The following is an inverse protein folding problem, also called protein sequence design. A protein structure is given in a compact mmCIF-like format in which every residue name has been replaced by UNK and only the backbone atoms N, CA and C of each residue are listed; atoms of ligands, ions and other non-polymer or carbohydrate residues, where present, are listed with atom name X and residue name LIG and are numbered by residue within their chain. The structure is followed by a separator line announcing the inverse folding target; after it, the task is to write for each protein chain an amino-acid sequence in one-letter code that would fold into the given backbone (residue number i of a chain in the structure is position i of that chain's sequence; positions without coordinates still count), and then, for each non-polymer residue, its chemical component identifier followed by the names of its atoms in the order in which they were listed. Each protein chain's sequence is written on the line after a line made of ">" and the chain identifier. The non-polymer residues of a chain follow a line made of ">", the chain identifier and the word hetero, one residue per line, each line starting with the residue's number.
data_IF_282990281149
#
_entry.id   IF_282990281149
#
_cell.length_a   1.000
_cell.length_b   1.000
_cell.length_c   1.000
_cell.angle_alpha   90.00
_cell.angle_beta   90.00
_cell.angle_gamma   90.00
#
_symmetry.space_group_name_H-M   'P 1'
#
loop_
_entity.id
_entity.type
_entity.pdbx_description
1 polymer ?
#
# COMPACT_ATOMS: atom_id res chain seq x y z
N UNK A 1 -4.12 -0.67 -9.65
CA UNK A 1 -4.39 -1.59 -8.61
C UNK A 1 -3.79 -2.27 -7.48
N UNK A 2 -3.34 -2.09 -6.72
CA UNK A 2 -2.95 -3.33 -5.66
C UNK A 2 -3.72 -4.03 -4.73
N UNK A 3 -3.32 -5.60 -4.44
CA UNK A 3 -3.77 -6.10 -3.39
C UNK A 3 -3.22 -7.42 -3.43
N UNK A 4 -3.45 -8.39 -2.58
CA UNK A 4 -3.01 -9.84 -1.56
C UNK A 4 -3.59 -10.84 -1.17
N UNK A 5 -2.96 -12.13 -1.34
CA UNK A 5 -3.70 -13.25 -0.19
C UNK A 5 -2.67 -14.50 -0.40
N UNK A 6 -2.64 -15.38 1.04
CA UNK A 6 -1.63 -16.29 0.89
C UNK A 6 -2.25 -17.37 2.18
N UNK A 7 -1.91 -18.41 2.53
CA UNK A 7 -2.38 -19.70 3.56
C UNK A 7 -0.83 -20.60 4.61
N UNK A 8 -1.75 -21.46 5.24
CA UNK A 8 -1.94 -21.40 6.37
C UNK A 8 -0.85 -22.54 6.92
N UNK A 9 -0.27 -22.28 8.60
CA UNK A 9 0.42 -23.50 9.13
C UNK A 9 0.74 -22.93 10.76
N UNK A 10 0.45 -23.75 11.58
CA UNK A 10 0.65 -23.13 12.92
C UNK A 10 1.78 -23.17 13.65
N UNK A 11 2.39 -22.25 14.41
CA UNK A 11 2.29 -22.41 15.87
C UNK A 11 4.12 -21.60 16.62
N UNK A 12 3.82 -20.92 17.58
CA UNK A 12 4.40 -20.66 18.99
C UNK A 12 5.23 -19.14 19.01
N UNK A 13 5.15 -18.81 20.34
CA UNK A 13 5.78 -17.45 20.51
C UNK A 13 7.31 -17.47 21.16
N UNK A 14 8.08 -16.00 20.95
CA UNK A 14 8.55 -15.52 22.57
C UNK A 14 9.39 -13.84 22.24
N UNK A 15 9.38 -13.20 23.22
CA UNK A 15 8.91 -11.81 22.83
C UNK A 15 10.73 -10.89 23.51
N UNK A 16 10.85 -10.02 22.61
CA UNK A 16 11.45 -8.90 23.68
C UNK A 16 11.48 -7.81 23.53
N UNK A 17 11.60 -6.57 24.17
CA UNK A 17 12.57 -5.38 24.87
C UNK A 17 11.91 -3.84 24.02
N UNK A 18 11.37 -3.34 24.59
CA UNK A 18 10.33 -1.80 25.29
C UNK A 18 11.27 -0.89 24.34
N UNK A 19 10.97 -0.93 23.33
CA UNK A 19 11.16 0.62 22.01
C UNK A 19 10.17 0.24 21.06
N UNK A 20 9.86 -1.09 20.94
CA UNK A 20 8.81 -1.78 19.60
C UNK A 20 7.15 -1.32 19.22
N UNK A 21 6.88 -0.81 20.23
CA UNK A 21 5.33 -0.45 20.41
C UNK A 21 5.26 1.28 20.36
N UNK A 22 5.71 1.46 19.67
CA UNK A 22 5.06 2.49 17.88
C UNK A 22 4.74 1.74 16.98
N UNK A 23 3.45 1.97 17.36
CA UNK A 23 2.44 1.58 16.13
C UNK A 23 1.52 3.16 16.23
N UNK A 24 1.60 4.42 16.07
CA UNK A 24 0.45 4.95 15.50
C UNK A 24 0.42 5.67 14.42
N UNK A 25 -0.67 5.00 13.50
CA UNK A 25 -1.10 4.78 12.34
C UNK A 25 -2.97 4.91 12.26
N UNK A 26 -3.65 5.60 12.95
CA UNK A 26 -4.09 6.67 12.86
C UNK A 26 -5.51 7.01 14.10
N UNK A 27 -5.71 8.20 14.56
CA UNK A 27 -7.28 8.67 14.94
C UNK A 27 -7.23 8.67 16.37
N UNK A 28 -6.99 9.58 16.94
CA UNK A 28 -8.55 10.42 17.69
C UNK A 28 -7.56 11.91 18.50
N UNK A 29 -7.96 12.82 18.22
CA UNK A 29 -8.15 14.17 18.92
C UNK A 29 -6.83 14.97 19.50
N UNK A 30 -5.66 14.03 19.82
CA UNK A 30 -4.04 14.74 20.54
C UNK A 30 -3.15 14.50 19.78
N UNK A 31 -2.90 14.03 18.66
CA UNK A 31 -1.65 13.71 18.28
C UNK A 31 -0.35 14.50 18.22
N UNK A 32 -0.44 15.16 19.18
CA UNK A 32 0.24 16.48 19.29
C UNK A 32 0.91 15.91 20.52
N UNK A 33 -0.11 14.87 21.78
CA UNK A 33 1.07 14.59 22.61
C UNK A 33 2.26 13.76 22.63
N UNK A 34 2.35 12.89 22.03
CA UNK A 34 3.66 12.81 21.52
C UNK A 34 4.99 13.79 21.47
N UNK A 35 4.82 14.28 20.22
CA UNK A 35 5.28 15.51 19.70
C UNK A 35 5.44 16.83 21.48
N UNK A 36 4.76 16.88 22.42
CA UNK A 36 4.60 17.76 23.38
C UNK A 36 5.79 17.24 24.49
N UNK A 37 5.98 15.83 24.37
CA UNK A 37 6.56 15.25 25.23
C UNK A 37 7.99 15.12 24.96
N UNK A 38 8.10 14.70 23.29
CA UNK A 38 9.37 14.95 22.81
C UNK A 38 10.30 16.54 22.62
N UNK A 39 9.52 17.28 22.94
CA UNK A 39 9.58 18.69 23.05
C UNK A 39 9.94 19.13 24.51
N UNK A 40 8.66 18.92 25.98
CA UNK A 40 9.74 18.62 27.17
C UNK A 40 10.84 18.20 27.21
N UNK A 41 11.13 16.89 26.43
CA UNK A 41 12.21 15.73 26.99
C UNK A 41 13.58 16.72 26.35
N UNK A 42 13.51 17.02 25.08
CA UNK A 42 14.43 17.93 24.65
C UNK A 42 14.69 18.87 25.51
N UNK A 43 13.85 19.73 25.73
CA UNK A 43 14.51 21.53 26.50
C UNK A 43 14.78 20.71 27.86
N UNK A 44 14.59 19.51 28.24
CA UNK A 44 14.96 19.43 30.13
C UNK A 44 16.79 18.98 29.73
N UNK A 45 16.82 18.27 28.77
CA UNK A 45 18.34 17.71 28.33
C UNK A 45 19.38 19.20 27.76
N UNK A 46 18.59 19.92 27.85
CA UNK A 46 19.12 21.76 27.41
C UNK A 46 19.44 21.90 26.23
N UNK A 47 18.44 21.35 25.39
CA UNK A 47 18.10 21.40 23.59
C UNK A 47 17.82 23.23 23.83
N UNK A 48 18.43 24.06 23.12
CA UNK A 48 18.15 25.28 23.13
C UNK A 48 16.75 25.01 21.26
N UNK A 49 16.42 26.22 21.48
CA UNK A 49 15.25 26.48 20.01
C UNK A 49 14.41 25.38 19.97
N UNK A 50 14.25 24.71 20.87
CA UNK A 50 12.82 23.21 20.10
C UNK A 50 12.02 24.18 19.75
N UNK A 51 11.27 23.98 18.63
CA UNK A 51 10.13 24.18 18.37
C UNK A 51 9.19 23.55 17.33
N UNK A 52 8.15 24.17 17.39
CA UNK A 52 7.17 23.04 16.66
C UNK A 52 7.01 23.67 15.43
N UNK A 53 6.94 22.72 14.10
CA UNK A 53 6.45 23.16 12.82
C UNK A 53 5.91 22.67 11.88
N UNK A 54 4.55 23.00 11.89
CA UNK A 54 3.32 22.45 11.11
C UNK A 54 3.05 22.63 9.72
N UNK A 55 2.97 21.72 8.78
CA UNK A 55 3.16 21.37 7.49
C UNK A 55 1.86 20.60 7.17
N UNK A 56 0.99 21.49 6.16
CA UNK A 56 -0.36 20.85 5.87
C UNK A 56 -0.54 19.79 4.42
N UNK A 57 -0.02 18.72 5.04
CA UNK A 57 0.24 17.21 3.83
C UNK A 57 -0.72 16.60 3.06
N UNK A 58 -0.88 16.27 2.04
CA UNK A 58 -1.63 15.16 1.20
C UNK A 58 -1.59 14.37 1.52
N UNK A 59 -2.40 13.38 2.69
CA UNK A 59 -2.21 11.90 3.11
C UNK A 59 -3.25 11.46 2.38
N UNK A 60 -2.88 10.06 1.93
CA UNK A 60 -3.76 9.01 1.26
C UNK A 60 -4.12 7.86 2.24
N UNK A 61 -5.15 8.01 2.74
CA UNK A 61 -5.66 7.03 3.63
C UNK A 61 -6.86 5.75 3.17
N UNK A 62 -6.68 4.78 3.50
CA UNK A 62 -7.89 3.84 3.20
C UNK A 62 -9.18 4.00 3.44
N UNK A 63 -9.48 3.94 2.65
CA UNK A 63 -11.59 4.25 2.60
C UNK A 63 -12.22 3.40 3.77
N UNK A 64 -13.75 4.08 4.01
CA UNK A 64 -14.23 3.27 4.89
C UNK A 64 -14.38 2.32 4.56
N UNK A 65 -13.98 1.40 3.31
CA UNK A 65 -14.60 0.03 2.86
C UNK A 65 -13.36 -0.60 2.56
N UNK A 66 -12.94 -1.76 2.64
CA UNK A 66 -11.75 -2.43 2.68
C UNK A 66 -11.87 -2.27 1.38
N UNK A 67 -10.75 -2.29 0.17
CA UNK A 67 -10.23 -3.02 -0.96
C UNK A 67 -10.58 -4.73 -0.96
N UNK A 68 -11.16 -4.86 -1.87
CA UNK A 68 -11.13 -6.33 -2.72
C UNK A 68 -10.32 -7.22 -3.45
N UNK A 69 -10.37 -8.45 -3.16
CA UNK A 69 -9.32 -9.00 -4.63
C UNK A 69 -10.92 -10.28 -4.74
N UNK A 70 -11.45 -10.34 -5.90
CA UNK A 70 -12.47 -11.24 -6.34
C UNK A 70 -12.11 -12.30 -7.49
N UNK A 71 -12.19 -13.34 -7.44
CA UNK A 71 -12.15 -14.34 -8.46
C UNK A 71 -13.32 -14.64 -9.30
N UNK A 72 -13.04 -14.15 -10.69
CA UNK A 72 -13.85 -14.23 -11.50
C UNK A 72 -14.52 -15.76 -11.65
N UNK A 73 -13.84 -16.69 -11.46
CA UNK A 73 -14.48 -18.08 -12.12
C UNK A 73 -15.51 -18.71 -10.62
N UNK A 74 -15.16 -18.32 -9.46
CA UNK A 74 -15.83 -18.81 -8.56
C UNK A 74 -16.60 -17.81 -7.39
N UNK A 75 -16.31 -16.46 -7.44
CA UNK A 75 -17.15 -15.61 -6.89
C UNK A 75 -16.45 -14.96 -5.76
N UNK A 76 -15.33 -16.16 -5.44
CA UNK A 76 -15.18 -15.79 -3.70
C UNK A 76 -14.35 -14.64 -3.99
N UNK A 77 -14.40 -13.73 -2.65
CA UNK A 77 -13.57 -12.64 -2.38
C UNK A 77 -12.86 -12.47 -1.57
N UNK A 78 -12.08 -12.12 -1.21
CA UNK A 78 -11.01 -11.63 -0.49
C UNK A 78 -10.53 -10.33 -0.15
N UNK A 79 -10.31 -10.20 1.02
CA UNK A 79 -9.42 -8.89 1.52
C UNK A 79 -7.82 -8.75 1.23
N UNK A 80 -7.57 -7.80 1.46
CA UNK A 80 -6.14 -7.85 0.75
C UNK A 80 -4.97 -8.15 1.83
N UNK A 81 -5.76 -9.06 2.97
CA UNK A 81 -4.45 -9.36 3.66
C UNK A 81 -4.79 -11.39 3.98
N UNK A 82 -5.71 -11.36 2.96
CA UNK A 82 -5.57 -12.97 2.26
C UNK A 82 -7.56 -13.53 2.70
N UNK A 83 -7.70 -12.56 4.09
CA UNK A 83 -9.01 -13.02 4.46
C UNK A 83 -10.02 -13.26 3.88
N UNK A 84 -10.98 -14.45 4.00
CA UNK A 84 -12.34 -14.55 2.68
C UNK A 84 -13.44 -13.05 3.78
N UNK A 85 -13.74 -12.33 2.72
CA UNK A 85 -15.08 -11.32 2.71
C UNK A 85 -16.24 -11.89 3.55
N UNK A 86 -16.31 -13.48 3.83
CA UNK A 86 -17.53 -13.88 4.81
C UNK A 86 -17.47 -13.22 6.03
N UNK A 87 -18.56 -13.04 7.29
CA UNK A 87 -18.85 -12.47 8.39
C UNK A 87 -18.27 -13.33 8.92
N UNK A 88 -17.28 -14.29 9.44
CA UNK A 88 -16.33 -15.32 10.20
C UNK A 88 -14.82 -14.44 10.49
N UNK A 89 -14.69 -13.81 9.31
CA UNK A 89 -12.67 -12.89 9.69
C UNK A 89 -13.23 -12.32 11.02
N UNK A 90 -12.54 -13.15 12.36
CA UNK A 90 -12.48 -13.01 13.22
C UNK A 90 -13.13 -12.05 14.13
N UNK A 91 -14.39 -12.40 14.94
CA UNK A 91 -14.70 -11.82 16.22
C UNK A 91 -13.78 -11.51 17.38
N UNK A 92 -12.69 -11.65 16.89
CA UNK A 92 -11.50 -10.92 17.39
C UNK A 92 -11.30 -9.00 17.70
N UNK A 93 -11.85 -8.62 18.80
CA UNK A 93 -11.88 -7.21 18.94
C UNK A 93 -10.48 -6.88 19.18
N UNK A 94 -10.48 -5.62 18.96
CA UNK A 94 -9.89 -4.20 18.99
C UNK A 94 -10.38 -3.34 17.62
N UNK A 95 -10.72 -2.25 17.69
CA UNK A 95 -11.57 -1.27 16.54
C UNK A 95 -10.67 -0.73 15.41
N UNK A 96 -9.06 -1.55 15.42
CA UNK A 96 -8.69 -0.75 14.43
C UNK A 96 -7.50 -1.33 13.24
N UNK A 97 -8.17 -2.48 13.22
CA UNK A 97 -7.31 -3.38 12.32
C UNK A 97 -7.32 -3.38 10.97
N UNK A 98 -6.13 -1.67 10.87
CA UNK A 98 -6.04 -1.31 9.85
C UNK A 98 -5.38 -2.46 8.37
N UNK A 99 -6.76 -2.15 7.44
CA UNK A 99 -6.82 -2.89 6.17
C UNK A 99 -5.08 -2.74 5.18
N UNK A 100 -4.81 -4.20 4.93
CA UNK A 100 -3.41 -3.76 3.77
C UNK A 100 -3.64 -2.77 3.12
N UNK A 101 -3.19 -1.89 2.95
CA UNK A 101 -3.33 -1.02 1.77
C UNK A 101 -2.69 -0.15 1.23
N UNK A 102 -2.68 0.07 -0.35
CA UNK A 102 -1.43 0.89 -1.15
C UNK A 102 -1.39 1.97 -1.03
N UNK A 103 -1.03 2.88 -0.21
CA UNK A 103 -1.04 4.58 0.18
C UNK A 103 -0.50 5.10 -1.47
N UNK A 104 -1.83 5.63 -1.75
CA UNK A 104 -1.58 6.23 -3.58
C UNK A 104 -1.60 6.06 -4.43
N UNK A 105 -2.23 4.06 -4.42
CA UNK A 105 -3.10 3.73 -5.17
C UNK A 105 -3.86 4.71 -6.54
N UNK A 106 -4.28 4.84 -7.38
CA UNK A 106 -5.43 4.85 -8.31
C UNK A 106 -6.88 4.19 -7.58
N UNK A 107 -7.79 4.64 -7.57
CA UNK A 107 -8.80 4.39 -7.07
C UNK A 107 -9.70 3.63 -8.41
N UNK A 108 -9.97 2.39 -8.37
CA UNK A 108 -10.81 2.18 -9.87
C UNK A 108 -11.31 0.73 -9.32
N UNK A 109 -11.92 -0.31 -10.06
CA UNK A 109 -11.59 -1.51 -10.15
C UNK A 109 -11.52 -1.94 -11.73
N UNK A 110 -10.17 -3.18 -11.39
CA UNK A 110 -9.99 -3.67 -12.92
C UNK A 110 -10.58 -5.49 -12.77
N UNK A 111 -10.97 -5.89 -14.03
CA UNK A 111 -11.16 -7.41 -14.13
C UNK A 111 -10.43 -7.58 -15.14
N UNK A 112 -9.34 -8.90 -14.95
CA UNK A 112 -8.07 -9.08 -15.72
C UNK A 112 -7.87 -10.37 -15.37
N UNK A 113 -7.14 -11.06 -16.41
CA UNK A 113 -5.97 -12.49 -16.30
C UNK A 113 -4.84 -12.09 -15.07
N UNK A 114 -4.28 -12.50 -14.42
CA UNK A 114 -3.34 -12.57 -13.47
C UNK A 114 -1.86 -12.84 -13.65
N UNK A 115 -0.80 -12.48 -13.96
CA UNK A 115 0.16 -12.47 -14.50
C UNK A 115 1.44 -13.14 -13.31
N UNK A 116 2.17 -13.60 -12.57
CA UNK A 116 2.95 -14.27 -11.88
C UNK A 116 4.09 -13.14 -12.49
N UNK A 117 5.03 -12.14 -12.25
CA UNK A 117 6.17 -11.31 -12.64
C UNK A 117 7.28 -11.66 -11.87
N UNK A 118 7.49 -12.20 -10.92
CA UNK A 118 7.96 -12.93 -9.68
C UNK A 118 8.66 -11.42 -9.00
N UNK A 119 9.92 -11.05 -8.60
CA UNK A 119 10.27 -9.88 -8.54
C UNK A 119 10.24 -8.77 -9.47
N UNK A 120 9.33 -8.24 -10.67
CA UNK A 120 9.64 -7.49 -11.63
C UNK A 120 10.30 -6.86 -12.17
N UNK A 121 11.46 -7.18 -11.92
CA UNK A 121 12.38 -7.31 -13.04
C UNK A 121 12.30 -6.82 -14.36
N UNK A 122 13.63 -6.15 -14.47
CA UNK A 122 13.44 -5.75 -16.74
C UNK A 122 13.31 -7.32 -17.05
N UNK A 123 14.51 -8.31 -16.60
CA UNK A 123 14.50 -9.88 -17.30
C UNK A 123 13.35 -10.31 -17.06
N UNK A 124 12.82 -10.38 -15.76
CA UNK A 124 11.39 -10.73 -16.09
C UNK A 124 10.35 -10.38 -16.86
N UNK A 125 10.01 -9.24 -17.10
CA UNK A 125 9.11 -8.46 -18.43
C UNK A 125 9.56 -9.04 -19.01
N UNK A 126 10.90 -8.73 -20.34
CA UNK A 126 11.57 -9.62 -21.41
C UNK A 126 10.87 -11.06 -21.71
N UNK A 127 10.96 -11.44 -20.45
CA UNK A 127 10.60 -13.16 -20.61
C UNK A 127 9.39 -13.40 -21.24
N UNK A 128 8.44 -12.66 -20.01
CA UNK A 128 6.85 -12.63 -20.13
C UNK A 128 6.42 -12.08 -21.18
N UNK A 129 6.84 -11.15 -21.67
CA UNK A 129 6.50 -10.55 -23.36
C UNK A 129 6.95 -11.35 -24.23
N UNK A 130 7.76 -12.01 -23.95
CA UNK A 130 8.07 -13.01 -25.24
C UNK A 130 7.04 -14.16 -25.41
N UNK A 131 6.41 -14.71 -24.17
CA UNK A 131 5.72 -15.64 -24.25
C UNK A 131 3.88 -15.06 -24.45
N UNK A 132 3.48 -14.14 -24.24
CA UNK A 132 1.93 -13.78 -23.62
C UNK A 132 2.45 -11.88 -23.80
N UNK A 133 0.82 -11.64 -24.43
CA UNK A 133 0.69 -10.31 -24.29
C UNK A 133 0.36 -9.62 -23.07
N UNK A 134 0.81 -8.78 -22.81
CA UNK A 134 0.84 -8.72 -21.32
C UNK A 134 -0.13 -7.14 -20.77
N UNK A 135 -0.64 -6.79 -22.04
CA UNK A 135 -0.90 -5.28 -22.15
C UNK A 135 -2.59 -5.40 -21.06
N UNK A 136 -2.99 -4.76 -20.42
CA UNK A 136 -4.09 -4.76 -19.09
C UNK A 136 -4.62 -5.86 -18.38
N UNK A 137 -3.13 -7.02 -18.45
CA UNK A 137 -2.94 -7.74 -17.22
C UNK A 137 -2.96 -7.25 -15.93
N UNK A 138 -3.52 -8.19 -14.76
CA UNK A 138 -3.07 -7.78 -13.54
C UNK A 138 -1.52 -8.27 -12.93
N UNK A 139 -0.74 -7.93 -13.01
CA UNK A 139 0.31 -8.37 -12.60
C UNK A 139 0.74 -8.93 -10.92
N UNK A 140 0.67 -10.07 -10.51
CA UNK A 140 1.69 -10.33 -8.90
C UNK A 140 2.62 -10.22 -8.64
N UNK A 141 3.21 -9.55 -8.06
CA UNK A 141 4.26 -9.04 -7.69
C UNK A 141 4.90 -8.96 -6.22
N UNK A 142 6.64 -10.31 -6.20
CA UNK A 142 6.94 -10.10 -4.64
C UNK A 142 7.49 -8.67 -4.51
N UNK A 143 7.32 -8.47 -3.61
CA UNK A 143 8.19 -7.13 -2.55
C UNK A 143 9.89 -7.66 -2.14
N UNK A 144 10.37 -6.82 -1.97
CA UNK A 144 11.70 -6.91 -2.20
C UNK A 144 12.62 -6.84 -3.07
N UNK A 145 13.93 -7.10 -3.09
CA UNK A 145 15.15 -7.09 -4.45
C UNK A 145 15.64 -6.11 -4.99
N UNK A 146 14.73 -5.27 -5.26
CA UNK A 146 14.07 -3.84 -5.81
C UNK A 146 12.96 -2.58 -5.10
N UNK A 147 13.52 -1.40 -5.36
CA UNK A 147 12.56 -0.51 -4.70
C UNK A 147 11.27 -0.92 -5.62
N UNK A 148 10.24 -0.42 -4.71
CA UNK A 148 9.04 -1.09 -5.00
C UNK A 148 8.38 -0.09 -6.17
N UNK A 149 8.67 0.91 -5.88
CA UNK A 149 8.22 2.19 -6.94
C UNK A 149 8.62 2.12 -8.17
N UNK A 150 10.38 1.74 -8.53
CA UNK A 150 10.75 1.49 -9.59
C UNK A 150 10.12 0.23 -10.32
N UNK A 151 9.99 -1.17 -9.44
CA UNK A 151 9.27 -2.71 -9.96
C UNK A 151 7.68 -1.77 -10.54
N UNK A 152 6.94 -1.07 -9.70
CA UNK A 152 5.63 -0.45 -10.31
C UNK A 152 5.79 0.09 -11.56
N UNK A 153 6.68 1.34 -11.74
CA UNK A 153 6.73 2.34 -12.58
C UNK A 153 7.19 0.69 -14.26
N UNK A 154 8.20 0.09 -14.24
CA UNK A 154 8.59 -0.54 -15.22
C UNK A 154 7.27 -1.71 -15.86
N UNK A 155 6.33 -1.77 -15.00
CA UNK A 155 5.05 -2.60 -14.89
C UNK A 155 4.06 -2.03 -15.90
N UNK A 156 3.81 -0.58 -15.41
CA UNK A 156 3.28 0.43 -15.85
C UNK A 156 3.52 0.77 -17.49
N UNK A 157 4.70 0.99 -17.62
CA UNK A 157 5.71 0.71 -18.65
C UNK A 157 5.56 -0.49 -19.84
N UNK A 158 5.28 -1.41 -18.96
CA UNK A 158 5.11 -2.44 -20.20
C UNK A 158 3.66 -2.94 -20.24
N UNK A 159 2.56 -1.94 -19.82
CA UNK A 159 1.14 -1.75 -19.83
C UNK A 159 0.51 -2.52 -19.15
N UNK A 160 0.60 -2.95 -17.56
CA UNK A 160 0.18 -3.56 -16.99
C UNK A 160 -1.36 -2.45 -16.16
N UNK A 161 -2.06 -3.40 -15.76
CA UNK A 161 -3.61 -2.06 -15.40
C UNK A 161 -3.42 -2.12 -13.92
N UNK A 162 -2.67 -3.39 -13.46
CA UNK A 162 -2.71 -3.54 -11.83
C UNK A 162 -1.81 -4.33 -11.22
N UNK A 163 -1.47 -4.63 -10.18
CA UNK A 163 -0.06 -4.81 -9.69
C UNK A 163 -0.58 -5.48 -8.67
N UNK A 164 -0.96 -6.67 -8.03
CA UNK A 164 -1.58 -7.55 -6.75
C UNK A 164 0.29 -7.53 -6.39
N UNK A 165 0.43 -7.41 -4.91
CA UNK A 165 1.63 -7.36 -4.12
C UNK A 165 1.79 -8.26 -2.66
N UNK A 166 2.94 -8.95 -2.83
CA UNK A 166 2.84 -9.94 -1.51
C UNK A 166 3.97 -9.68 -1.44
N UNK A 167 4.26 -10.89 -0.09
CA UNK A 167 5.85 -11.25 0.46
C UNK A 167 5.55 -12.52 0.30
N UNK A 168 7.04 -13.01 -0.62
CA UNK A 168 7.15 -14.23 -0.79
C UNK A 168 7.51 -15.35 0.47
N UNK A 169 7.25 -16.09 1.16
CA UNK A 169 7.70 -16.93 2.69
C UNK A 169 9.03 -17.15 2.35
N UNK A 170 9.67 -17.41 0.66
CA UNK A 170 11.09 -17.80 0.78
C UNK A 170 11.66 -16.60 1.00
N UNK A 171 11.59 -15.61 1.19
CA UNK A 171 12.48 -13.84 1.74
C UNK A 171 12.02 -14.05 2.95
N UNK A 172 11.32 -14.34 3.59
CA UNK A 172 10.88 -14.43 4.78
C UNK A 172 12.03 -14.92 6.13
N UNK A 173 12.57 -14.59 7.58
CA UNK A 173 13.36 -15.18 8.20
C UNK A 173 12.25 -16.36 8.63
N UNK A 174 13.10 -17.54 8.69
CA UNK A 174 12.03 -18.62 9.42
C UNK A 174 11.73 -18.39 10.52
N UNK A 175 11.97 -17.27 10.94
CA UNK A 175 11.34 -17.22 12.42
C UNK A 175 10.26 -16.74 12.69
N UNK A 176 10.15 -16.07 11.51
CA UNK A 176 8.79 -14.94 11.27
C UNK A 176 7.65 -15.92 10.98
N UNK A 177 6.63 -16.05 11.93
CA UNK A 177 4.88 -16.26 11.86
C UNK A 177 4.35 -15.72 10.98
N UNK A 178 4.61 -15.85 9.78
CA UNK A 178 3.77 -14.79 8.78
C UNK A 178 1.93 -14.78 8.95
N UNK A 179 1.16 -14.45 10.05
CA UNK A 179 -0.04 -15.00 10.17
C UNK A 179 -0.68 -13.85 10.18
N UNK A 180 -1.08 -13.58 8.83
CA UNK A 180 -2.18 -12.37 8.53
C UNK A 180 -2.30 -10.87 8.73
N UNK A 181 -0.86 -10.75 8.95
CA UNK A 181 -0.10 -9.34 9.25
C UNK A 181 -1.07 -8.27 8.54
N UNK A 182 -1.08 -7.77 8.91
CA UNK A 182 -1.78 -6.19 7.80
C UNK A 182 -0.07 -5.27 7.67
N UNK A 183 -0.32 -5.57 6.19
CA UNK A 183 0.97 -4.29 5.55
C UNK A 183 0.63 -3.36 5.02
N UNK A 184 1.37 -2.20 5.13
CA UNK A 184 1.11 -0.83 4.31
C UNK A 184 2.38 -0.33 3.08
N UNK A 185 2.29 0.07 2.22
CA UNK A 185 2.81 0.33 0.89
C UNK A 185 2.31 1.55 0.74
N UNK A 186 3.38 2.49 0.20
CA UNK A 186 3.41 3.50 -0.11
C UNK A 186 4.02 3.50 -1.97
N UNK A 187 3.26 4.58 -2.09
CA UNK A 187 3.65 4.54 -3.51
C UNK A 187 3.82 5.83 -3.85
N UNK A 188 3.81 6.46 -2.87
CA UNK A 188 4.59 8.44 -2.85
C UNK A 188 5.91 7.76 -2.63
N UNK A 189 7.54 8.76 -4.01
CA UNK A 189 8.28 8.13 -3.86
C UNK A 189 9.47 9.49 -2.85
N UNK A 190 8.46 9.93 -1.93
CA UNK A 190 8.80 10.84 -0.94
C UNK A 190 8.20 12.50 -1.34
N UNK A 191 8.69 12.80 0.07
CA UNK A 191 7.71 14.31 0.12
C UNK A 191 6.57 14.45 0.09
N UNK A 192 5.69 15.47 0.21
CA UNK A 192 4.04 15.62 -0.07
C UNK A 192 4.07 15.88 -1.67
N UNK A 193 3.36 14.83 -2.25
CA UNK A 193 2.96 15.14 -3.50
C UNK A 193 2.41 16.47 -4.19
N UNK A 194 1.43 16.88 -3.04
CA UNK A 194 0.94 18.17 -3.77
C UNK A 194 1.84 19.26 -3.95
N UNK A 195 2.78 19.13 -2.95
CA UNK A 195 4.14 20.42 -3.36
C UNK A 195 5.41 19.50 -3.24
N UNK A 196 5.50 19.01 -4.58
CA UNK A 196 6.72 18.82 -4.87
C UNK A 196 7.51 19.41 -5.13
N UNK A 197 9.08 19.34 -3.87
CA UNK A 197 10.32 20.49 -3.79
C UNK A 197 9.86 21.62 -3.47
N UNK A 198 9.09 21.72 -2.56
CA UNK A 198 8.54 22.64 -1.77
C UNK A 198 8.11 22.18 -0.17
N UNK A 199 8.06 23.11 0.61
CA UNK A 199 7.53 23.05 2.00
C UNK A 199 6.11 23.18 1.81
N UNK A 200 4.97 22.27 2.36
CA UNK A 200 3.68 22.62 2.93
C UNK A 200 3.05 23.17 3.41
N UNK A 201 3.73 24.58 2.97
CA UNK A 201 2.99 25.56 4.20
C UNK A 201 1.93 26.30 3.61
N UNK A 202 0.61 26.43 4.43
CA UNK A 202 -0.51 26.98 4.42
C UNK A 202 -0.90 28.23 2.87
N UNK A 203 0.61 29.05 2.57
CA UNK A 203 0.51 29.83 1.47
C UNK A 203 1.03 29.25 0.11
N UNK A 204 0.83 28.11 -0.11
CA UNK A 204 0.89 27.31 -1.19
C UNK A 204 -0.30 26.37 -1.83
N UNK A 205 -0.85 27.34 -2.82
CA UNK A 205 -2.15 26.64 -4.07
C UNK A 205 -1.33 26.11 -4.58
N UNK A 206 -1.48 24.82 -4.07
CA UNK A 206 -0.77 23.43 -5.33
C UNK A 206 -1.57 23.92 -6.98
N UNK A 207 -0.45 23.95 -8.19
CA UNK A 207 -0.98 24.09 -9.14
C UNK A 207 -1.48 22.57 -9.78
N UNK A 208 -2.87 21.57 -9.89
CA UNK A 208 -3.28 21.68 -10.75
C UNK A 208 -3.75 19.68 -9.88
N UNK A 209 -4.59 19.78 -9.52
CA UNK A 209 -5.27 18.04 -9.94
C UNK A 209 -7.11 19.31 -9.61
N UNK A 210 -7.56 18.87 -10.37
CA UNK A 210 -9.11 18.94 -10.64
C UNK A 210 -9.49 17.66 -10.69
N UNK A 211 -10.15 17.25 -9.69
CA UNK A 211 -11.22 15.76 -9.78
C UNK A 211 -11.50 15.43 -11.03
N UNK A 212 -11.95 16.34 -11.74
CA UNK A 212 -13.28 16.28 -12.74
C UNK A 212 -12.60 16.04 -13.91
N UNK A 213 -11.76 15.61 -14.66
CA UNK A 213 -11.61 15.44 -15.88
C UNK A 213 -10.43 14.04 -16.14
N UNK A 214 -11.07 12.40 -15.44
CA UNK A 214 -10.23 11.14 -16.50
C UNK A 214 -11.49 10.17 -16.24
N UNK A 215 -12.66 10.54 -16.62
CA UNK A 215 -13.71 9.38 -17.08
C UNK A 215 -12.97 8.55 -18.63
N UNK A 216 -12.30 7.93 -18.15
CA UNK A 216 -12.00 6.66 -19.44
C UNK A 216 -13.37 6.01 -19.96
N UNK A 217 -13.79 6.59 -21.02
CA UNK A 217 -14.77 6.27 -21.52
C UNK A 217 -14.16 5.32 -22.82
N UNK A 218 -13.73 4.48 -21.96
CA UNK A 218 -13.71 3.15 -23.25
C UNK A 218 -14.76 2.77 -24.28
N UNK A 219 -14.85 3.66 -25.18
CA UNK A 219 -15.90 3.50 -26.92
C UNK A 219 -15.19 2.34 -27.58
N UNK A 220 -16.44 0.93 -27.74
CA UNK A 220 -16.10 0.48 -28.66
C UNK A 220 -16.88 1.02 -29.92
N UNK A 221 -15.72 0.98 -30.89
CA UNK A 221 -16.13 0.85 -31.93
C UNK A 221 -16.44 -0.17 -33.18
N UNK A 222 -17.18 -0.53 -32.89
CA UNK A 222 -17.85 -1.34 -34.09
C UNK A 222 -17.62 -0.95 -35.33
N UNK A 223 -16.93 -1.17 -35.98
CA UNK A 223 -16.61 -1.09 -37.85
C UNK A 223 -16.75 -2.39 -38.48
N UNK A 224 -17.70 -2.64 -39.17
CA UNK A 224 -17.59 -3.53 -40.11
C UNK A 224 -17.06 -3.60 -41.05
#
# INVERSE_FOLDING_TARGET
>A
MAAYGEAVGNGGISDHGSLGNLVELYKSEDDMEISKAIKTHWTAVGLEDVQFVNYSVLLNLPGPWPSTVTLSSSGQCFHPNGQPCSERARKDSSQDLLYSYAAYSAKGTLEAEVIDVSYGTADDLKRIEKMKNITNHIALLKLGKLPLIYKISLLEEAGFGGVLLYIDPCDLPKTVNSNYDTFMVTLNPGGDPSTPGYPSVDAFTALGCNPSSSEATFGNSLGT
#
